data_IF_187490421895
#
_entry.id   IF_187490421895
#
_cell.length_a   1.000
_cell.length_b   1.000
_cell.length_c   1.000
_cell.angle_alpha   90.00
_cell.angle_beta   90.00
_cell.angle_gamma   90.00
#
_symmetry.space_group_name_H-M   'P 1'
#
loop_
_entity.id
_entity.type
_entity.pdbx_description
1 polymer ?
#
# COMPACT_ATOMS: atom_id res chain seq x y z
N UNK A 1 40.75 -28.43 -39.43
CA UNK A 1 39.26 -28.33 -39.00
C UNK A 1 39.21 -28.53 -37.29
N UNK A 2 38.88 -27.41 -36.66
CA UNK A 2 37.98 -26.58 -36.12
C UNK A 2 37.21 -27.19 -35.29
N UNK A 3 36.66 -26.83 -33.98
CA UNK A 3 36.71 -25.61 -33.46
C UNK A 3 36.31 -26.02 -31.75
N UNK A 4 37.03 -25.46 -30.70
CA UNK A 4 36.46 -24.35 -29.96
C UNK A 4 35.34 -25.07 -28.98
N UNK A 5 35.40 -25.07 -27.47
CA UNK A 5 34.81 -24.04 -26.58
C UNK A 5 33.73 -25.14 -26.07
N UNK A 6 32.39 -25.52 -25.04
CA UNK A 6 32.24 -25.03 -24.03
C UNK A 6 32.88 -25.28 -22.37
N UNK A 7 33.39 -24.95 -21.47
CA UNK A 7 33.85 -25.60 -20.73
C UNK A 7 32.90 -24.93 -19.45
N UNK A 8 31.80 -25.65 -18.93
CA UNK A 8 31.34 -25.43 -17.53
C UNK A 8 30.96 -26.18 -17.08
N UNK A 9 31.52 -27.24 -16.23
CA UNK A 9 31.30 -27.43 -14.72
C UNK A 9 30.70 -26.73 -13.40
N UNK A 10 29.57 -26.68 -13.62
CA UNK A 10 29.10 -26.19 -11.68
C UNK A 10 28.70 -27.10 -11.22
N UNK A 11 29.70 -27.41 -10.27
CA UNK A 11 29.51 -28.18 -8.87
C UNK A 11 28.85 -27.74 -8.01
N UNK A 12 28.00 -28.38 -7.33
CA UNK A 12 27.75 -27.62 -5.90
C UNK A 12 26.83 -28.80 -4.98
N UNK A 13 27.16 -29.11 -4.15
CA UNK A 13 26.54 -30.32 -3.70
C UNK A 13 24.98 -29.89 -2.66
N UNK A 14 24.59 -30.71 -2.12
CA UNK A 14 23.75 -31.00 -0.76
C UNK A 14 23.27 -30.16 0.13
N UNK A 15 21.99 -30.25 -0.18
CA UNK A 15 21.48 -29.60 1.55
C UNK A 15 20.46 -30.86 1.75
N UNK A 16 20.70 -31.49 3.27
CA UNK A 16 20.25 -32.36 3.51
C UNK A 16 18.93 -31.72 4.43
N UNK A 17 17.82 -32.23 3.86
CA UNK A 17 16.81 -31.63 4.75
C UNK A 17 15.41 -33.10 5.07
N UNK A 18 15.77 -33.58 6.30
CA UNK A 18 14.54 -34.83 5.87
C UNK A 18 13.25 -34.37 6.11
N UNK A 19 12.18 -34.93 5.15
CA UNK A 19 10.84 -34.92 5.04
C UNK A 19 9.99 -35.84 4.66
N UNK A 20 10.08 -37.32 5.03
CA UNK A 20 9.29 -37.84 4.21
C UNK A 20 7.93 -37.92 4.02
N UNK A 21 7.12 -37.82 2.33
CA UNK A 21 6.62 -38.08 1.87
C UNK A 21 6.71 -38.78 0.59
N UNK A 22 7.07 -39.96 0.00
CA UNK A 22 7.15 -40.81 -0.79
C UNK A 22 6.23 -41.17 -1.77
N UNK A 23 5.72 -39.93 -2.91
CA UNK A 23 5.10 -40.68 -4.20
C UNK A 23 4.86 -41.44 -4.79
N UNK A 24 4.54 -42.42 -5.05
CA UNK A 24 5.60 -43.79 -5.98
C UNK A 24 5.14 -43.07 -7.29
N UNK A 25 6.19 -42.55 -7.87
CA UNK A 25 6.46 -42.34 -9.64
C UNK A 25 6.70 -43.56 -10.35
N UNK A 26 5.98 -44.39 -10.80
CA UNK A 26 6.06 -46.24 -11.53
C UNK A 26 6.77 -45.34 -12.46
N UNK A 27 7.94 -45.59 -12.64
CA UNK A 27 9.01 -45.14 -13.89
C UNK A 27 8.54 -46.62 -14.64
N UNK A 28 7.56 -46.41 -16.22
CA UNK A 28 6.96 -47.89 -16.91
C UNK A 28 8.08 -47.72 -18.03
N UNK A 29 9.33 -48.38 -17.87
CA UNK A 29 10.30 -48.76 -18.89
C UNK A 29 9.98 -49.17 -20.36
N UNK A 30 9.64 -48.68 -21.34
CA UNK A 30 9.47 -49.03 -22.21
C UNK A 30 10.47 -50.18 -23.27
N UNK A 31 10.14 -51.38 -23.49
CA UNK A 31 11.67 -51.94 -23.89
C UNK A 31 10.98 -51.67 -25.08
N UNK A 32 12.29 -51.31 -26.06
CA UNK A 32 12.36 -50.70 -28.08
C UNK A 32 11.62 -51.21 -28.57
N UNK A 33 11.20 -52.55 -28.11
CA UNK A 33 11.03 -53.80 -29.51
C UNK A 33 9.58 -54.43 -29.33
N UNK A 34 8.56 -53.80 -28.72
CA UNK A 34 7.23 -53.93 -29.20
C UNK A 34 5.91 -53.15 -29.76
N UNK A 35 6.07 -53.70 -31.24
CA UNK A 35 5.77 -53.21 -31.90
C UNK A 35 4.80 -54.23 -32.10
N UNK A 36 3.26 -53.78 -31.34
CA UNK A 36 1.92 -53.91 -30.95
C UNK A 36 1.44 -53.80 -32.44
N UNK A 37 1.08 -54.28 -33.22
CA UNK A 37 -0.11 -53.79 -34.02
C UNK A 37 -1.30 -53.61 -33.09
N UNK A 38 -1.93 -52.13 -33.17
CA UNK A 38 -3.16 -52.22 -32.50
C UNK A 38 -4.24 -51.25 -33.88
N UNK A 39 -5.16 -52.04 -34.34
CA UNK A 39 -5.97 -51.72 -35.40
C UNK A 39 -7.14 -50.36 -34.71
N UNK A 40 -7.34 -49.97 -36.08
CA UNK A 40 -8.29 -48.58 -36.20
C UNK A 40 -9.04 -48.49 -34.83
N UNK A 41 -8.42 -47.62 -33.68
CA UNK A 41 -9.28 -46.92 -32.97
C UNK A 41 -8.97 -45.26 -33.63
N UNK A 42 -10.15 -44.97 -33.44
CA UNK A 42 -10.22 -43.46 -34.19
C UNK A 42 -9.75 -42.39 -32.80
N UNK A 43 -8.52 -41.42 -33.28
CA UNK A 43 -7.92 -40.77 -33.09
C UNK A 43 -9.63 -39.93 -32.06
N UNK A 44 -9.38 -39.48 -30.67
CA UNK A 44 -10.26 -38.89 -29.87
C UNK A 44 -10.50 -37.17 -30.58
N UNK A 45 -11.63 -36.83 -30.75
CA UNK A 45 -11.72 -35.11 -31.29
C UNK A 45 -10.66 -34.81 -30.69
N UNK A 46 -9.79 -33.19 -31.26
CA UNK A 46 -8.92 -32.73 -30.71
C UNK A 46 -9.63 -32.39 -29.47
N UNK A 47 -8.77 -32.38 -28.71
CA UNK A 47 -9.41 -31.80 -26.77
C UNK A 47 -9.39 -29.94 -27.72
N UNK A 48 -10.51 -29.90 -26.80
CA UNK A 48 -11.34 -28.71 -27.36
C UNK A 48 -10.71 -27.64 -26.36
N UNK A 49 -9.54 -27.18 -27.35
CA UNK A 49 -8.78 -25.53 -26.91
C UNK A 49 -10.53 -24.86 -26.22
N UNK A 50 -9.93 -25.03 -25.18
CA UNK A 50 -11.30 -24.47 -23.84
C UNK A 50 -10.49 -22.97 -23.52
N UNK A 51 -11.18 -22.35 -24.54
CA UNK A 51 -10.82 -20.61 -24.46
C UNK A 51 -11.20 -20.19 -23.26
N UNK A 52 -10.23 -20.19 -22.20
CA UNK A 52 -10.83 -20.02 -20.73
C UNK A 52 -10.67 -18.05 -21.05
N UNK A 53 -12.04 -18.22 -21.38
CA UNK A 53 -12.38 -16.26 -21.47
C UNK A 53 -12.67 -15.68 -19.82
N UNK A 54 -11.66 -15.16 -19.74
CA UNK A 54 -12.12 -14.34 -18.73
C UNK A 54 -12.79 -13.87 -18.47
N UNK A 55 -13.58 -13.43 -17.07
CA UNK A 55 -14.76 -13.23 -17.09
C UNK A 55 -14.50 -11.81 -16.31
N UNK A 56 -14.28 -10.87 -17.03
CA UNK A 56 -14.37 -9.07 -16.82
C UNK A 56 -15.43 -9.29 -16.45
N UNK A 57 -15.00 -8.04 -14.87
CA UNK A 57 -16.43 -7.12 -14.90
C UNK A 57 -16.15 -5.46 -14.22
N UNK A 58 -16.91 -5.19 -14.87
CA UNK A 58 -16.86 -3.61 -15.07
C UNK A 58 -17.26 -2.61 -14.08
N UNK A 59 -16.39 -1.98 -12.59
CA UNK A 59 -17.01 -0.82 -11.67
C UNK A 59 -17.30 0.23 -12.45
N UNK A 60 -17.88 1.50 -11.38
CA UNK A 60 -18.36 2.84 -11.26
C UNK A 60 -17.53 3.18 -10.68
N UNK A 61 -17.06 4.33 -10.69
CA UNK A 61 -16.36 5.62 -9.89
C UNK A 61 -16.87 5.85 -8.83
N UNK A 62 -18.05 5.26 -8.18
CA UNK A 62 -19.20 5.89 -6.65
C UNK A 62 -18.52 4.46 -6.25
N UNK A 63 -18.81 3.01 -7.06
CA UNK A 63 -18.71 2.14 -6.34
C UNK A 63 -17.22 1.74 -6.18
N UNK A 64 -16.21 2.04 -6.43
CA UNK A 64 -14.73 2.34 -5.95
C UNK A 64 -14.29 3.24 -4.72
N UNK A 65 -15.16 4.53 -5.30
CA UNK A 65 -15.03 5.37 -4.06
C UNK A 65 -15.87 4.84 -2.67
N UNK A 66 -16.98 4.30 -2.69
CA UNK A 66 -17.57 3.76 -1.83
C UNK A 66 -17.16 3.03 -0.76
N UNK A 67 -15.94 1.96 -1.58
CA UNK A 67 -15.30 0.63 -1.11
C UNK A 67 -14.08 1.40 -0.39
N UNK A 68 -13.29 2.19 -1.02
CA UNK A 68 -12.45 2.95 -0.51
C UNK A 68 -12.55 3.57 0.64
N UNK A 69 -13.59 4.32 0.41
CA UNK A 69 -14.32 5.12 1.93
C UNK A 69 -14.50 4.20 2.85
N UNK A 70 -15.16 2.84 2.70
CA UNK A 70 -15.53 1.85 3.89
C UNK A 70 -14.03 1.40 4.49
N UNK A 71 -13.20 1.19 4.20
CA UNK A 71 -11.81 0.34 4.10
C UNK A 71 -10.86 1.77 4.88
N UNK A 72 -11.04 3.21 4.40
CA UNK A 72 -10.65 4.26 5.27
C UNK A 72 -11.36 4.41 6.69
N UNK A 73 -12.53 4.57 6.64
CA UNK A 73 -13.47 4.86 7.79
C UNK A 73 -13.17 3.47 8.97
N UNK A 74 -12.98 2.17 8.58
CA UNK A 74 -12.39 1.07 8.97
C UNK A 74 -10.77 1.31 10.07
N UNK A 75 -10.53 2.02 8.80
CA UNK A 75 -8.49 1.92 9.36
C UNK A 75 -8.61 3.35 10.82
N UNK A 76 -9.57 4.49 10.27
CA UNK A 76 -9.67 5.33 11.38
C UNK A 76 -10.13 4.95 12.72
N UNK A 77 -11.30 4.05 12.53
CA UNK A 77 -11.56 3.32 13.47
C UNK A 77 -10.31 2.30 14.48
N UNK A 78 -10.12 1.28 13.84
CA UNK A 78 -9.53 0.34 14.13
C UNK A 78 -7.86 1.20 15.21
N UNK A 79 -7.19 1.78 14.05
CA UNK A 79 -5.86 2.14 14.57
C UNK A 79 -6.64 3.63 15.67
N UNK A 80 -7.73 4.29 15.46
CA UNK A 80 -8.14 5.30 16.21
C UNK A 80 -6.97 6.75 16.02
N UNK A 81 -7.11 6.82 14.62
CA UNK A 81 -5.98 8.10 13.51
C UNK A 81 -7.38 8.54 12.61
N UNK A 82 -6.68 9.91 12.38
CA UNK A 82 -7.48 11.16 11.18
C UNK A 82 -7.16 10.19 10.45
N UNK A 83 -8.31 10.56 9.64
CA UNK A 83 -8.22 10.52 8.12
C UNK A 83 -7.04 10.70 6.94
N UNK A 84 -6.11 11.05 6.85
CA UNK A 84 -4.77 11.38 6.23
C UNK A 84 -3.68 10.35 6.74
N UNK A 85 -4.26 10.16 7.79
CA UNK A 85 -2.90 8.99 8.66
C UNK A 85 -3.88 7.76 8.21
N UNK A 86 -5.04 7.55 8.44
CA UNK A 86 -5.15 6.11 7.65
C UNK A 86 -4.90 6.01 6.66
N UNK A 87 -5.21 7.35 5.22
CA UNK A 87 -4.96 7.14 3.98
C UNK A 87 -3.41 6.75 3.55
N UNK A 88 -2.92 7.24 4.51
CA UNK A 88 -0.78 6.91 5.17
C UNK A 88 -0.74 5.61 5.12
N UNK A 89 -1.39 4.45 6.22
CA UNK A 89 -1.28 3.44 6.56
C UNK A 89 -1.64 2.92 5.09
N UNK A 90 -3.22 2.86 4.56
CA UNK A 90 -3.63 2.19 3.29
C UNK A 90 -2.54 1.52 2.27
N UNK A 91 -1.43 3.27 2.19
CA UNK A 91 -1.09 3.20 1.08
C UNK A 91 0.81 2.46 1.19
N UNK A 92 0.80 2.50 2.41
CA UNK A 92 2.04 2.18 2.87
C UNK A 92 1.65 0.18 2.75
N UNK A 93 0.90 -0.39 3.47
CA UNK A 93 -0.01 -1.35 3.22
C UNK A 93 -0.28 -1.93 1.47
N UNK A 94 -0.53 -0.81 0.54
CA UNK A 94 -0.80 -1.44 -0.49
C UNK A 94 -2.01 -1.94 -0.63
N UNK A 95 -3.16 -1.16 0.32
CA UNK A 95 -4.76 -1.54 0.33
C UNK A 95 -5.14 -2.74 0.86
N UNK A 96 -3.75 -3.75 1.38
CA UNK A 96 -4.26 -4.88 1.99
C UNK A 96 -4.54 -4.78 3.31
N UNK A 97 -5.78 -5.03 3.78
CA UNK A 97 -6.69 -4.38 5.21
C UNK A 97 -5.87 -5.62 6.09
N UNK A 98 -5.58 -6.90 5.68
CA UNK A 98 -5.31 -7.78 6.54
C UNK A 98 -3.38 -7.64 7.44
N UNK A 99 -3.02 -6.93 6.09
CA UNK A 99 -1.01 -6.34 7.02
C UNK A 99 -1.56 -5.38 7.75
N UNK A 100 -2.30 -4.62 7.40
CA UNK A 100 -2.76 -3.48 8.74
C UNK A 100 -3.34 -4.05 10.47
N UNK A 101 -4.34 -5.44 10.40
CA UNK A 101 -4.24 -6.47 11.12
C UNK A 101 -3.13 -7.00 11.68
N UNK A 102 -2.45 -7.25 11.01
CA UNK A 102 -1.34 -8.71 11.52
C UNK A 102 -0.17 -7.62 12.14
N UNK A 103 -0.39 -6.42 11.82
CA UNK A 103 1.21 -5.62 12.04
C UNK A 103 0.41 -4.99 13.07
N UNK A 104 -0.68 -4.63 13.57
CA UNK A 104 -1.09 -3.94 14.71
C UNK A 104 -1.48 -4.81 15.75
N UNK A 105 -1.72 -5.69 15.35
CA UNK A 105 -1.40 -7.39 16.65
C UNK A 105 -0.11 -7.60 17.30
N UNK A 106 0.79 -7.63 16.22
CA UNK A 106 2.03 -7.92 16.32
C UNK A 106 3.30 -7.12 16.81
N UNK A 107 2.75 -5.65 16.50
CA UNK A 107 3.71 -4.50 17.26
C UNK A 107 3.47 -2.96 18.00
N UNK A 108 1.86 -3.43 17.61
CA UNK A 108 0.77 -2.28 18.61
C UNK A 108 1.02 -0.69 17.51
N UNK A 109 0.32 -0.35 18.31
CA UNK A 109 -0.33 1.01 17.36
C UNK A 109 0.70 1.85 17.05
N UNK A 110 1.09 2.59 17.80
CA UNK A 110 2.61 3.29 17.59
C UNK A 110 3.77 3.01 16.73
N UNK A 111 4.08 1.68 16.83
CA UNK A 111 4.78 1.40 16.05
C UNK A 111 4.66 0.91 14.59
N UNK A 112 3.25 0.55 14.38
CA UNK A 112 2.84 0.71 12.84
C UNK A 112 2.32 2.05 12.03
N UNK A 113 2.18 3.00 12.99
CA UNK A 113 2.40 4.11 12.68
C UNK A 113 3.89 4.88 12.29
N UNK A 114 4.86 4.49 13.44
CA UNK A 114 5.72 4.82 12.97
C UNK A 114 6.35 4.26 11.53
N UNK A 115 6.29 3.52 11.09
CA UNK A 115 6.84 2.45 10.53
C UNK A 115 5.90 2.67 8.82
N UNK A 116 5.26 3.15 8.84
CA UNK A 116 4.60 4.28 8.13
C UNK A 116 4.42 5.46 7.55
N UNK A 117 5.89 5.49 8.63
CA UNK A 117 6.19 7.47 9.04
C UNK A 117 5.06 8.57 8.95
N UNK A 118 4.52 7.92 9.86
CA UNK A 118 3.24 8.97 10.46
C UNK A 118 3.79 9.09 11.64
N UNK A 119 3.41 10.85 11.83
CA UNK A 119 4.14 11.34 13.06
C UNK A 119 2.95 11.82 13.84
N UNK A 120 2.46 10.98 15.03
CA UNK A 120 1.91 11.53 15.71
C UNK A 120 2.31 12.37 16.72
N UNK A 121 1.89 14.11 16.44
CA UNK A 121 2.57 14.39 17.54
C UNK A 121 1.75 14.45 18.95
N UNK A 122 2.52 14.21 19.83
CA UNK A 122 1.43 14.02 21.54
C UNK A 122 0.37 14.90 21.54
N UNK A 123 -0.56 14.19 21.87
CA UNK A 123 -2.27 15.28 21.97
C UNK A 123 -1.76 16.52 23.02
N UNK A 124 -1.52 17.54 22.15
CA UNK A 124 -1.70 18.80 22.61
C UNK A 124 -2.54 18.85 23.55
N UNK A 125 -2.36 18.95 25.39
CA UNK A 125 -2.77 18.71 25.96
C UNK A 125 -2.95 20.68 26.24
N UNK A 126 -3.81 20.81 26.12
CA UNK A 126 -4.79 22.59 24.97
C UNK A 126 -3.89 23.51 26.19
N UNK A 127 -2.48 23.42 26.65
CA UNK A 127 -2.16 24.96 27.06
C UNK A 127 -0.49 24.05 26.77
N UNK A 128 -0.35 24.65 25.53
CA UNK A 128 1.12 25.37 24.91
C UNK A 128 0.76 26.43 23.75
N UNK A 129 -0.21 27.48 24.15
CA UNK A 129 0.21 28.87 22.89
C UNK A 129 1.76 29.04 22.80
N UNK A 130 2.25 28.47 21.71
CA UNK A 130 3.91 28.12 21.17
C UNK A 130 3.12 29.50 20.36
N UNK A 131 3.99 31.12 21.07
CA UNK A 131 4.77 31.76 20.63
C UNK A 131 4.12 32.35 18.79
N UNK A 132 3.55 33.08 18.50
CA UNK A 132 3.78 34.52 17.99
C UNK A 132 3.73 35.24 18.76
N UNK A 133 5.26 34.83 19.23
CA UNK A 133 5.48 36.74 19.57
C UNK A 133 5.82 37.71 18.07
N UNK A 134 4.32 38.49 18.20
CA UNK A 134 4.57 39.58 17.62
C UNK A 134 3.89 40.49 18.53
N UNK A 135 4.83 41.21 19.32
CA UNK A 135 4.95 42.42 20.39
C UNK A 135 5.38 43.13 19.31
N UNK A 136 4.49 43.70 18.52
CA UNK A 136 4.06 45.76 18.53
C UNK A 136 2.96 45.92 17.86
N UNK A 137 2.13 46.32 18.75
CA UNK A 137 1.40 47.47 18.59
C UNK A 137 0.68 47.66 17.87
N UNK A 138 -0.67 47.04 18.27
CA UNK A 138 -2.16 47.11 17.07
C UNK A 138 -3.19 47.70 18.17
N UNK A 139 -4.25 48.24 18.11
CA UNK A 139 -5.06 48.98 18.83
C UNK A 139 -6.43 47.15 18.92
N UNK A 140 -6.80 47.64 19.97
CA UNK A 140 -8.31 47.11 19.97
C UNK A 140 -9.59 46.68 18.66
N UNK A 141 -9.38 46.06 17.77
CA UNK A 141 -10.25 46.01 16.85
C UNK A 141 -10.56 44.77 15.89
N UNK A 142 -8.95 44.18 15.62
CA UNK A 142 -8.86 43.89 14.26
C UNK A 142 -7.74 42.41 14.50
N UNK A 143 -7.87 41.29 15.00
CA UNK A 143 -7.20 40.46 14.95
C UNK A 143 -7.29 39.79 13.71
N UNK A 144 -5.64 40.55 13.21
CA UNK A 144 -4.98 40.08 11.92
C UNK A 144 -4.06 38.97 12.31
N UNK A 145 -3.78 38.02 10.72
CA UNK A 145 -3.08 36.61 10.94
C UNK A 145 -2.28 37.24 9.82
N UNK A 146 -0.64 36.85 9.78
CA UNK A 146 0.16 37.23 8.72
C UNK A 146 0.21 35.32 7.81
N UNK A 147 0.02 35.40 6.80
CA UNK A 147 0.22 34.19 6.14
C UNK A 147 2.04 33.86 5.65
N UNK A 148 1.76 32.65 6.13
CA UNK A 148 3.51 32.36 5.97
C UNK A 148 4.34 32.38 4.89
N UNK A 149 3.16 32.03 3.52
CA UNK A 149 3.42 31.83 2.18
C UNK A 149 3.28 32.88 1.28
N UNK A 150 2.54 33.65 1.47
CA UNK A 150 2.47 34.70 0.30
C UNK A 150 2.88 36.66 1.32
N UNK A 151 2.66 36.05 2.75
CA UNK A 151 3.26 37.48 3.85
C UNK A 151 1.98 38.56 3.59
N UNK A 152 1.49 38.12 3.81
CA UNK A 152 -0.20 38.88 3.51
C UNK A 152 -0.84 38.53 4.85
N UNK A 153 -1.57 39.57 5.39
CA UNK A 153 -2.29 40.11 6.37
C UNK A 153 -4.07 39.63 6.31
N UNK A 154 -4.44 38.96 7.32
CA UNK A 154 -5.85 38.09 6.90
C UNK A 154 -6.93 38.01 8.13
N UNK A 155 -7.59 38.50 8.19
CA UNK A 155 -8.58 37.79 9.58
C UNK A 155 -8.91 36.88 9.80
N UNK A 156 -8.76 36.61 10.87
CA UNK A 156 -9.02 34.90 11.80
C UNK A 156 -10.19 34.20 10.49
N UNK A 157 -10.98 34.87 9.89
CA UNK A 157 -12.36 34.16 9.23
C UNK A 157 -11.33 33.60 7.65
N UNK A 158 -10.32 34.01 7.52
CA UNK A 158 -9.75 33.76 5.88
C UNK A 158 -8.93 33.53 6.21
N UNK A 159 -8.65 32.05 7.05
CA UNK A 159 -7.54 31.72 7.75
C UNK A 159 -7.52 30.57 7.96
N UNK A 160 -7.08 29.16 7.50
CA UNK A 160 -7.09 28.33 8.23
C UNK A 160 -5.88 27.17 9.00
N UNK A 161 -6.18 26.33 10.02
CA UNK A 161 -5.13 26.41 11.04
C UNK A 161 -5.13 24.37 10.46
N UNK A 162 -3.65 24.84 9.76
CA UNK A 162 -2.95 22.92 10.16
C UNK A 162 -3.12 22.34 11.57
N UNK A 163 -3.01 20.67 11.63
CA UNK A 163 -2.95 20.39 13.23
C UNK A 163 -1.26 20.70 13.40
N UNK A 164 -0.54 20.97 12.97
CA UNK A 164 0.34 21.40 13.65
C UNK A 164 0.18 22.95 14.05
N UNK A 165 -0.53 23.36 13.90
CA UNK A 165 -1.18 24.95 14.42
C UNK A 165 -0.36 25.75 13.25
N UNK A 166 -0.04 26.30 12.56
CA UNK A 166 0.01 26.93 11.40
C UNK A 166 -0.77 27.37 10.79
N UNK A 167 -1.14 28.53 10.99
CA UNK A 167 -2.31 29.27 9.94
C UNK A 167 -1.66 29.85 8.34
N UNK A 168 -2.61 29.75 7.45
CA UNK A 168 -2.24 29.85 6.31
C UNK A 168 -3.56 30.86 6.10
N UNK A 169 -3.51 31.77 4.25
CA UNK A 169 -4.68 31.98 4.16
C UNK A 169 -5.52 31.45 2.94
N UNK A 170 -6.96 30.98 2.93
CA UNK A 170 -7.86 30.01 2.07
C UNK A 170 -7.50 29.98 0.93
N UNK A 171 -6.51 30.92 0.27
CA UNK A 171 -5.86 30.55 -1.13
C UNK A 171 -4.89 30.40 -1.16
N UNK A 172 -3.88 30.24 -0.23
CA UNK A 172 -2.45 29.51 -0.25
C UNK A 172 -2.37 28.21 0.40
N UNK A 173 -3.64 27.36 0.66
CA UNK A 173 -4.08 26.05 1.39
C UNK A 173 -4.45 25.53 0.29
N UNK A 174 -5.14 25.92 -1.15
CA UNK A 174 -4.93 25.52 -2.21
C UNK A 174 -3.81 25.25 -3.37
N UNK A 175 -2.59 25.44 -2.76
CA UNK A 175 -1.60 25.28 -3.53
C UNK A 175 -1.07 23.95 -3.37
N UNK A 176 -1.03 22.94 -4.12
CA UNK A 176 -0.74 21.80 -4.77
C UNK A 176 0.65 21.43 -3.98
N UNK A 177 1.25 21.99 -3.32
CA UNK A 177 2.28 21.94 -2.44
C UNK A 177 1.87 21.72 -1.17
N UNK A 178 0.59 21.83 -0.32
CA UNK A 178 0.34 21.89 0.43
C UNK A 178 -0.81 20.01 0.81
N UNK A 179 -0.94 19.62 -0.14
CA UNK A 179 -1.87 18.61 -0.55
C UNK A 179 -0.58 17.14 -0.82
N UNK A 180 -0.40 16.61 -0.16
CA UNK A 180 0.80 15.41 -0.25
C UNK A 180 0.21 14.13 1.25
#
# INVERSE_FOLDING_TARGET
MDGSDDECCYYYDAVDSDGDEEEEEEIIMLDEDDVGLLDGAALPPPEEEVEHRAICWAITKESLAAAQEQDLSMVMNLVNVERHNARALLAHHRWKMERIYDRLDMMGRDALLRDAGVVVLPEKSSSSGSSMAMAKTNPPGSVAVTCNVCFEEYPLGSVSAMDCGHCFCNDCELCPMFIS
#
